data_IF_639460874774
#
_entry.id   IF_639460874774
#
_cell.length_a   1.000
_cell.length_b   1.000
_cell.length_c   1.000
_cell.angle_alpha   90.00
_cell.angle_beta   90.00
_cell.angle_gamma   90.00
#
_symmetry.space_group_name_H-M   'P 1'
#
loop_
_entity.id
_entity.type
_entity.pdbx_description
1 polymer ?
#
# COMPACT_ATOMS: atom_id res chain seq x y z
N UNK A 1 23.30 47.45 -2.49
CA UNK A 1 22.81 45.50 -1.36
C UNK A 1 22.24 46.24 0.17
N UNK A 2 23.01 46.87 1.02
CA UNK A 2 22.99 46.63 2.24
C UNK A 2 20.92 47.69 2.47
N UNK A 3 20.42 48.12 1.78
CA UNK A 3 19.08 48.68 1.94
C UNK A 3 18.08 47.94 1.39
N UNK A 4 18.32 46.31 1.28
CA UNK A 4 17.62 45.10 0.70
C UNK A 4 17.73 44.15 2.31
N UNK A 5 18.83 44.05 3.23
CA UNK A 5 18.97 42.97 3.62
C UNK A 5 17.85 43.32 4.79
N UNK A 6 17.70 44.78 5.05
CA UNK A 6 16.25 44.69 6.28
C UNK A 6 15.13 43.98 5.89
N UNK A 7 14.78 44.53 4.78
CA UNK A 7 13.35 43.73 4.04
C UNK A 7 13.43 42.43 3.77
N UNK A 8 14.03 41.71 3.40
CA UNK A 8 14.64 40.75 3.25
C UNK A 8 14.90 39.72 4.53
N UNK A 9 15.07 40.07 6.01
CA UNK A 9 15.30 39.64 7.31
C UNK A 9 13.75 39.50 8.05
N UNK A 10 13.25 40.77 7.67
CA UNK A 10 11.64 40.92 7.62
C UNK A 10 11.03 40.30 7.21
N UNK A 11 10.82 40.00 5.97
CA UNK A 11 10.47 38.74 5.35
C UNK A 11 10.78 37.41 5.50
N UNK A 12 11.91 37.09 5.79
CA UNK A 12 12.25 35.82 6.33
C UNK A 12 11.41 35.34 7.51
N UNK A 13 11.60 35.98 8.25
CA UNK A 13 11.01 36.36 9.68
C UNK A 13 9.77 35.84 9.44
N UNK A 14 9.18 36.81 9.14
CA UNK A 14 7.37 36.72 9.07
C UNK A 14 6.96 34.94 8.03
N UNK A 15 7.44 35.15 7.13
CA UNK A 15 7.58 33.75 6.76
C UNK A 15 7.88 32.32 7.64
N UNK A 16 8.99 32.59 8.67
CA UNK A 16 8.98 31.25 9.41
C UNK A 16 8.00 31.48 10.39
N UNK A 17 7.27 32.82 10.84
CA UNK A 17 6.35 32.99 12.01
C UNK A 17 4.98 31.98 11.22
N UNK A 18 4.58 32.38 9.68
CA UNK A 18 3.38 32.07 9.20
C UNK A 18 3.73 30.70 8.63
N UNK A 19 4.72 29.87 7.99
CA UNK A 19 4.89 29.04 7.36
C UNK A 19 5.11 27.98 8.11
N UNK A 20 6.10 27.95 9.31
CA UNK A 20 6.68 27.39 10.36
C UNK A 20 5.81 27.25 11.64
N UNK A 21 5.19 28.41 11.78
CA UNK A 21 4.52 28.83 13.06
C UNK A 21 3.00 28.42 13.09
N UNK A 22 2.59 29.27 12.14
CA UNK A 22 1.02 29.38 12.54
C UNK A 22 0.47 27.87 11.99
N UNK A 23 0.74 28.25 10.38
CA UNK A 23 0.43 26.90 9.66
C UNK A 23 0.54 25.96 10.17
N UNK A 24 2.23 25.21 10.17
CA UNK A 24 1.96 24.15 10.99
C UNK A 24 1.22 23.59 12.54
N UNK A 25 0.84 24.58 13.15
CA UNK A 25 -0.33 24.65 14.65
C UNK A 25 -1.58 24.49 14.07
N UNK A 26 -1.88 25.29 12.83
CA UNK A 26 -3.37 25.07 12.10
C UNK A 26 -3.69 23.30 11.89
N UNK A 27 -2.31 22.97 11.15
CA UNK A 27 -2.19 21.89 10.47
C UNK A 27 -2.39 21.00 12.23
N UNK A 28 -1.45 20.72 12.59
CA UNK A 28 -1.90 19.63 13.80
C UNK A 28 -2.61 20.16 14.37
N UNK A 29 -3.72 21.13 14.42
CA UNK A 29 -5.19 21.35 15.32
C UNK A 29 -5.82 20.56 14.28
N UNK A 30 -5.99 20.52 13.01
CA UNK A 30 -6.67 20.07 12.06
C UNK A 30 -6.47 18.15 12.62
N UNK A 31 -5.25 18.01 12.52
CA UNK A 31 -5.33 16.64 12.58
C UNK A 31 -5.68 16.11 13.56
N UNK A 32 -5.55 16.44 15.23
CA UNK A 32 -6.23 15.95 16.08
C UNK A 32 -7.44 15.57 16.43
N UNK A 33 -8.48 16.14 15.17
CA UNK A 33 -9.67 16.32 15.17
C UNK A 33 -10.21 15.33 14.14
N UNK A 34 -8.88 14.90 13.39
CA UNK A 34 -9.05 13.47 12.14
C UNK A 34 -9.18 11.93 12.85
N UNK A 35 -9.14 10.99 12.19
CA UNK A 35 -9.27 9.31 12.36
C UNK A 35 -7.81 9.00 13.09
N UNK A 36 -7.65 8.64 14.26
CA UNK A 36 -6.01 8.63 14.30
C UNK A 36 -5.60 9.60 15.02
N UNK A 37 -6.15 10.73 15.19
CA UNK A 37 -5.85 12.20 15.90
C UNK A 37 -3.76 12.35 15.30
N UNK A 38 -3.98 11.98 14.24
CA UNK A 38 -2.40 12.31 13.55
C UNK A 38 -1.65 11.24 14.16
N UNK A 39 -1.67 9.95 14.46
CA UNK A 39 -0.80 9.30 14.64
C UNK A 39 -1.29 8.20 13.73
N UNK A 40 -2.28 8.04 12.43
CA UNK A 40 -1.94 7.19 11.52
C UNK A 40 -3.27 6.46 12.37
N UNK A 41 -3.96 5.45 11.16
CA UNK A 41 -5.30 4.67 11.17
C UNK A 41 -4.51 3.53 11.68
N UNK A 42 -4.90 2.71 12.63
CA UNK A 42 -4.18 1.49 13.28
C UNK A 42 -5.31 0.58 12.98
N UNK A 43 -5.73 -0.78 12.33
CA UNK A 43 -6.36 -1.83 12.60
C UNK A 43 -5.54 -2.44 13.65
N UNK A 44 -6.94 -3.24 14.42
CA UNK A 44 -6.59 -3.80 15.65
C UNK A 44 -7.38 -5.44 15.59
N UNK A 45 -6.96 -6.53 15.80
CA UNK A 45 -7.79 -7.90 15.54
C UNK A 45 -7.33 -8.70 17.42
N UNK A 46 -8.83 -8.99 17.56
CA UNK A 46 -8.35 -9.40 19.49
C UNK A 46 -7.85 -8.12 20.33
N UNK A 47 -7.48 -6.95 20.29
CA UNK A 47 -7.31 -6.18 21.17
C UNK A 47 -5.63 -5.81 20.55
N UNK A 48 -5.00 -6.24 19.92
CA UNK A 48 -3.79 -6.14 19.28
C UNK A 48 -3.65 -5.32 18.10
N UNK A 49 -3.32 -4.25 17.74
CA UNK A 49 -2.44 -3.59 16.62
C UNK A 49 -1.66 -4.46 16.21
N UNK A 50 -1.88 -4.64 14.89
CA UNK A 50 -1.75 -5.80 13.74
C UNK A 50 -1.23 -5.08 12.58
N UNK A 51 -1.92 -3.83 12.30
CA UNK A 51 -1.11 -2.57 11.14
C UNK A 51 -1.79 -1.36 11.01
N UNK A 52 -1.18 -0.48 9.91
CA UNK A 52 -1.72 0.77 9.86
C UNK A 52 -3.10 0.16 8.34
N UNK A 53 -4.35 1.09 8.33
CA UNK A 53 -5.06 0.93 7.55
C UNK A 53 -4.40 1.06 5.79
N UNK A 54 -3.67 2.06 5.91
CA UNK A 54 -3.33 3.23 5.22
C UNK A 54 -2.18 2.35 4.48
N UNK A 55 -1.28 1.94 4.77
CA UNK A 55 0.14 1.55 4.45
C UNK A 55 0.84 0.20 4.10
N UNK A 56 0.96 -0.12 3.18
CA UNK A 56 1.27 -1.31 3.21
C UNK A 56 2.47 -2.52 3.74
N UNK A 57 2.11 -3.80 3.90
CA UNK A 57 2.93 -4.44 4.22
C UNK A 57 3.45 -5.79 3.88
N UNK A 58 4.44 -6.32 4.45
CA UNK A 58 5.20 -7.43 3.56
C UNK A 58 4.21 -8.61 4.04
N UNK A 59 3.73 -9.27 3.12
CA UNK A 59 2.86 -10.69 3.43
C UNK A 59 3.46 -11.63 1.96
N UNK A 60 4.47 -12.63 2.54
CA UNK A 60 4.86 -13.73 1.90
C UNK A 60 4.88 -15.18 1.98
N UNK A 61 3.86 -15.30 2.97
CA UNK A 61 3.13 -16.74 2.97
C UNK A 61 2.15 -16.96 2.04
N UNK A 62 2.22 -18.45 1.42
CA UNK A 62 1.11 -18.18 0.61
C UNK A 62 -0.21 -18.59 1.03
N UNK A 63 -0.44 -18.51 2.47
CA UNK A 63 -2.17 -18.48 2.70
C UNK A 63 -2.57 -16.99 2.68
N UNK A 64 -1.83 -15.94 2.05
CA UNK A 64 -1.83 -14.55 2.32
C UNK A 64 -2.30 -13.74 0.69
N UNK A 65 -2.82 -13.06 0.77
CA UNK A 65 -2.47 -12.21 -0.53
C UNK A 65 -1.59 -11.54 -0.27
N UNK A 66 -0.63 -11.33 -1.33
CA UNK A 66 0.39 -10.13 -1.48
C UNK A 66 0.37 -9.20 -1.77
N UNK A 67 0.70 -8.00 -0.64
CA UNK A 67 1.34 -6.78 -1.51
C UNK A 67 1.77 -6.17 -2.13
N UNK A 68 1.58 -5.41 -3.38
CA UNK A 68 2.68 -5.19 -4.45
C UNK A 68 4.36 -4.73 -4.00
N UNK A 69 5.51 -4.72 -4.83
CA UNK A 69 6.49 -5.26 -4.04
C UNK A 69 6.87 -3.64 -3.39
N UNK A 70 7.39 -3.47 -2.89
CA UNK A 70 8.21 -2.38 -2.03
C UNK A 70 9.59 -1.95 -2.36
N UNK A 71 10.21 -0.70 -2.59
CA UNK A 71 11.68 -0.19 -3.26
C UNK A 71 12.17 -0.50 -1.67
N UNK A 72 11.96 0.02 -0.81
CA UNK A 72 12.00 0.42 0.53
C UNK A 72 11.64 -0.69 1.78
N UNK A 73 11.37 -1.76 1.12
CA UNK A 73 11.18 -3.22 2.19
C UNK A 73 9.68 -2.69 3.29
N UNK A 74 8.92 -2.01 2.96
CA UNK A 74 7.68 -1.57 3.69
C UNK A 74 8.56 -0.37 5.05
N UNK A 75 9.24 0.14 5.00
CA UNK A 75 9.62 0.60 6.18
C UNK A 75 8.82 2.48 5.79
N UNK A 76 8.15 2.26 7.15
CA UNK A 76 7.61 3.35 7.05
C UNK A 76 8.02 4.49 7.44
N UNK A 77 9.45 4.54 7.93
CA UNK A 77 9.67 5.99 7.96
C UNK A 77 10.75 6.15 6.87
N UNK A 78 10.96 5.55 5.85
CA UNK A 78 11.22 5.98 4.40
C UNK A 78 10.41 5.49 3.47
N UNK A 79 9.58 6.04 3.22
CA UNK A 79 8.78 5.90 1.96
C UNK A 79 9.49 6.04 0.95
N UNK A 80 9.24 5.27 -0.04
CA UNK A 80 10.31 5.93 -1.71
C UNK A 80 9.86 4.78 -2.91
N UNK A 81 10.06 5.14 -4.05
CA UNK A 81 9.98 4.37 -5.17
C UNK A 81 11.46 3.96 -5.46
N UNK A 82 11.63 2.57 -6.29
CA UNK A 82 13.20 2.62 -6.74
C UNK A 82 13.81 3.54 -7.76
N UNK A 83 13.05 4.55 -8.39
CA UNK A 83 13.56 5.62 -9.53
C UNK A 83 14.13 5.49 -10.32
N UNK A 84 14.15 3.68 -10.88
CA UNK A 84 14.84 3.27 -11.99
C UNK A 84 13.91 2.87 -12.71
N UNK A 85 14.33 3.98 -14.26
CA UNK A 85 13.62 3.65 -15.53
C UNK A 85 13.85 2.56 -16.09
N UNK A 86 12.34 2.62 -17.04
CA UNK A 86 11.94 1.21 -17.59
C UNK A 86 13.03 0.49 -18.43
N UNK A 87 14.01 1.03 -19.13
CA UNK A 87 15.42 0.22 -19.52
C UNK A 87 16.54 0.13 -18.86
N UNK A 88 16.20 0.06 -17.42
CA UNK A 88 17.54 0.03 -16.67
C UNK A 88 18.10 -1.33 -16.28
N UNK A 89 18.68 -1.89 -16.74
CA UNK A 89 19.21 -3.58 -16.97
C UNK A 89 18.89 -4.30 -15.32
N UNK A 90 19.04 -2.92 -14.03
CA UNK A 90 19.34 -3.80 -12.96
C UNK A 90 17.49 -3.44 -12.40
N UNK A 91 16.62 -2.97 -12.42
CA UNK A 91 15.19 -2.95 -12.56
C UNK A 91 14.67 -4.01 -13.60
N UNK A 92 15.32 -3.81 -15.16
CA UNK A 92 14.69 -5.22 -15.15
C UNK A 92 14.88 -6.83 -15.45
N UNK A 93 15.89 -7.14 -14.21
CA UNK A 93 16.50 -8.16 -13.82
C UNK A 93 15.77 -8.57 -12.42
N UNK A 94 15.53 -6.96 -11.47
CA UNK A 94 14.32 -7.42 -10.31
C UNK A 94 13.09 -7.74 -10.39
N UNK A 95 12.56 -7.44 -11.84
CA UNK A 95 11.29 -7.87 -12.14
C UNK A 95 11.09 -9.18 -12.81
N UNK A 96 12.07 -9.59 -13.31
CA UNK A 96 12.63 -10.96 -13.94
C UNK A 96 12.19 -11.95 -12.74
N UNK A 97 13.09 -11.39 -11.76
CA UNK A 97 12.98 -11.84 -10.55
C UNK A 97 12.16 -12.49 -9.48
N UNK A 98 11.25 -11.01 -9.68
CA UNK A 98 9.39 -11.63 -9.27
C UNK A 98 8.55 -12.17 -9.70
N UNK A 99 9.09 -11.98 -11.18
CA UNK A 99 8.53 -13.05 -12.03
C UNK A 99 8.32 -14.70 -11.61
N UNK A 100 9.55 -15.08 -11.89
CA UNK A 100 9.86 -16.19 -11.21
C UNK A 100 9.56 -16.96 -10.07
N UNK A 101 9.92 -15.66 -8.89
CA UNK A 101 9.22 -16.06 -7.87
C UNK A 101 7.51 -15.98 -7.18
N UNK A 102 7.17 -15.50 -8.04
CA UNK A 102 5.46 -15.17 -8.18
C UNK A 102 5.06 -16.62 -8.59
N UNK A 103 5.18 -17.29 -9.82
CA UNK A 103 5.34 -18.13 -10.95
C UNK A 103 5.36 -19.28 -9.72
N UNK A 104 6.68 -19.60 -8.80
CA UNK A 104 6.78 -20.64 -8.33
C UNK A 104 5.71 -20.86 -6.99
N UNK A 105 5.50 -19.84 -6.77
CA UNK A 105 3.91 -20.05 -6.00
C UNK A 105 2.56 -20.25 -6.24
N UNK A 106 2.58 -19.56 -7.63
CA UNK A 106 0.92 -19.58 -8.46
C UNK A 106 0.95 -20.42 -9.61
N UNK A 107 1.44 -21.38 -9.10
CA UNK A 107 1.76 -22.36 -10.95
C UNK A 107 0.36 -22.63 -11.78
N UNK A 108 -0.62 -21.80 -11.46
CA UNK A 108 -1.80 -22.33 -11.79
C UNK A 108 -1.61 -20.92 -12.70
N UNK A 109 -0.79 -19.86 -12.65
CA UNK A 109 -0.82 -18.34 -13.41
C UNK A 109 -0.12 -17.99 -14.94
N UNK A 110 -0.49 -17.87 -15.84
CA UNK A 110 0.66 -17.86 -17.01
C UNK A 110 1.16 -16.70 -17.14
N UNK A 111 2.64 -16.51 -16.96
CA UNK A 111 3.60 -15.41 -16.95
C UNK A 111 2.78 -14.13 -17.70
N UNK A 112 1.87 -13.85 -18.67
CA UNK A 112 1.19 -12.87 -19.51
C UNK A 112 -0.06 -12.47 -18.88
N UNK A 113 -0.73 -13.36 -17.68
CA UNK A 113 -1.71 -13.13 -16.77
C UNK A 113 -1.55 -12.25 -15.43
N UNK A 114 0.15 -12.10 -15.00
CA UNK A 114 0.76 -11.69 -13.95
C UNK A 114 -0.02 -10.51 -14.22
N UNK A 115 -0.71 -8.99 -13.48
CA UNK A 115 -1.04 -7.81 -13.39
C UNK A 115 0.57 -7.87 -12.91
N UNK A 116 1.20 -6.47 -13.53
CA UNK A 116 2.25 -5.87 -13.38
C UNK A 116 2.24 -5.17 -12.40
N UNK A 117 1.40 -4.67 -11.37
CA UNK A 117 1.82 -4.09 -9.72
C UNK A 117 2.23 -5.16 -8.96
N UNK A 118 2.39 -6.60 -9.30
CA UNK A 118 2.93 -7.82 -8.51
C UNK A 118 4.03 -7.98 -8.93
N UNK A 119 4.41 -7.39 -9.47
CA UNK A 119 6.21 -7.57 -10.04
C UNK A 119 6.53 -6.43 -10.06
N UNK A 120 6.29 -5.41 -10.04
CA UNK A 120 6.64 -3.53 -10.18
C UNK A 120 6.53 -2.97 -8.68
N UNK A 121 7.57 -2.56 -8.46
CA UNK A 121 7.73 -1.50 -7.01
C UNK A 121 6.29 -0.57 -6.85
N UNK A 122 6.04 -0.07 -5.97
CA UNK A 122 4.79 1.26 -5.85
C UNK A 122 6.05 1.99 -6.38
N UNK A 123 5.25 3.05 -5.76
CA UNK A 123 6.11 4.75 -6.01
C UNK A 123 6.16 5.05 -4.54
N UNK A 124 5.35 4.67 -3.35
CA UNK A 124 5.49 5.09 -2.34
C UNK A 124 6.04 3.55 -1.87
N UNK A 125 6.70 2.52 -2.01
CA UNK A 125 7.03 1.59 -1.13
C UNK A 125 6.38 1.22 0.33
N UNK A 126 5.25 1.96 -0.04
CA UNK A 126 4.11 1.74 1.33
C UNK A 126 2.59 1.35 0.31
N UNK A 127 2.12 1.02 -0.59
CA UNK A 127 1.20 0.83 -1.29
C UNK A 127 0.23 -0.30 -0.88
N UNK A 128 -0.81 0.00 0.08
CA UNK A 128 -1.56 -1.32 1.12
C UNK A 128 -2.48 -1.67 -0.12
N UNK A 129 -2.83 -1.12 -0.84
CA UNK A 129 -3.68 -1.54 -2.37
C UNK A 129 -3.58 -2.42 -3.32
N UNK A 130 -4.22 -3.28 -3.70
CA UNK A 130 -3.91 -3.58 -4.80
C UNK A 130 -5.61 -3.70 -5.83
N UNK A 131 -5.44 -4.32 -7.15
CA UNK A 131 -6.21 -4.07 -8.31
C UNK A 131 -7.33 -5.67 -7.99
N UNK A 132 -8.40 -5.52 -8.32
CA UNK A 132 -9.19 -6.35 -8.64
C UNK A 132 -8.47 -8.01 -9.06
N UNK A 133 -7.91 -7.56 -9.97
CA UNK A 133 -7.28 -8.38 -10.99
C UNK A 133 -6.40 -9.12 -10.60
N UNK A 134 -5.28 -8.30 -9.68
CA UNK A 134 -4.25 -8.94 -8.69
C UNK A 134 -4.54 -9.86 -7.44
N UNK A 135 -5.99 -9.59 -7.05
CA UNK A 135 -6.53 -10.52 -5.92
C UNK A 135 -6.58 -11.61 -6.62
N UNK A 136 -7.56 -11.95 -7.76
CA UNK A 136 -7.75 -12.76 -8.66
C UNK A 136 -6.95 -14.11 -8.81
N UNK A 137 -6.14 -13.72 -9.55
CA UNK A 137 -4.74 -14.32 -9.59
C UNK A 137 -3.92 -14.90 -8.66
N UNK A 138 -3.95 -14.74 -7.25
CA UNK A 138 -3.65 -15.34 -6.01
C UNK A 138 -4.90 -16.20 -5.50
N UNK A 139 -5.61 -16.42 -6.19
CA UNK A 139 -6.83 -17.24 -5.43
C UNK A 139 -6.55 -18.64 -5.00
N UNK A 140 -6.05 -19.02 -6.59
CA UNK A 140 -6.18 -20.76 -6.34
C UNK A 140 -5.28 -21.38 -5.38
N UNK A 141 -3.72 -20.52 -5.37
CA UNK A 141 -2.90 -20.37 -4.10
C UNK A 141 -2.92 -20.38 -3.26
N UNK A 142 -4.26 -19.48 -2.74
CA UNK A 142 -4.55 -19.05 -0.89
C UNK A 142 -5.61 -20.53 -0.77
N UNK A 143 -7.01 -20.52 -1.51
CA UNK A 143 -8.08 -21.75 -1.52
C UNK A 143 -7.15 -22.85 -1.27
N UNK A 144 -5.59 -23.23 -2.28
CA UNK A 144 -5.30 -24.47 -1.74
C UNK A 144 -4.61 -24.16 -0.67
N UNK A 145 -3.82 -23.19 0.02
CA UNK A 145 -2.69 -23.16 1.10
C UNK A 145 -3.68 -23.26 2.39
N UNK A 146 -5.10 -22.81 1.95
CA UNK A 146 -6.22 -22.63 3.32
C UNK A 146 -6.62 -23.82 3.30
N UNK A 147 -6.91 -24.75 2.55
CA UNK A 147 -8.22 -25.82 2.28
C UNK A 147 -9.45 -25.35 2.13
N UNK A 148 -9.56 -23.95 1.49
CA UNK A 148 -10.42 -23.47 0.87
C UNK A 148 -11.25 -24.02 -0.44
N UNK A 149 -12.37 -23.56 -0.52
CA UNK A 149 -12.86 -23.59 -2.52
C UNK A 149 -12.36 -22.04 -2.96
N UNK A 150 -11.77 -22.11 -3.49
CA UNK A 150 -11.81 -20.85 -4.96
C UNK A 150 -13.09 -19.88 -4.64
N UNK A 151 -14.31 -20.13 -4.83
CA UNK A 151 -15.52 -19.64 -4.46
C UNK A 151 -15.76 -18.86 -3.43
N UNK A 152 -15.04 -19.59 -1.99
CA UNK A 152 -15.44 -18.92 -1.23
C UNK A 152 -14.20 -18.32 -0.53
N UNK A 153 -13.20 -18.19 -1.34
CA UNK A 153 -11.95 -17.20 -1.11
C UNK A 153 -12.61 -15.89 -1.94
N UNK A 154 -12.94 -16.25 -3.44
CA UNK A 154 -13.89 -14.98 -4.24
C UNK A 154 -14.48 -13.78 -3.66
N UNK A 155 -15.60 -14.62 -3.36
CA UNK A 155 -16.75 -14.11 -2.17
C UNK A 155 -16.03 -13.36 -0.86
N UNK A 156 -15.17 -13.37 -0.61
CA UNK A 156 -14.39 -13.06 0.22
C UNK A 156 -13.77 -11.41 -0.26
N UNK A 157 -12.98 -11.90 -1.66
CA UNK A 157 -12.19 -10.81 -2.62
C UNK A 157 -13.52 -9.65 -2.93
N UNK A 158 -14.55 -10.69 -3.33
CA UNK A 158 -15.72 -9.14 -3.64
C UNK A 158 -16.11 -8.23 -2.59
N UNK A 159 -16.06 -8.66 -1.50
CA UNK A 159 -16.39 -8.08 -0.51
C UNK A 159 -15.27 -7.07 -0.06
N UNK A 160 -14.69 -7.15 -0.25
CA UNK A 160 -13.36 -5.86 -0.35
C UNK A 160 -13.08 -5.00 -1.38
N UNK A 161 -13.69 -5.18 -2.65
CA UNK A 161 -13.62 -4.10 -3.41
C UNK A 161 -14.36 -2.39 -3.12
N UNK A 162 -13.29 -2.20 -2.70
CA UNK A 162 -13.88 -0.10 -3.18
C UNK A 162 -14.28 -0.13 -4.29
N UNK A 163 -14.91 0.63 -4.69
CA UNK A 163 -15.41 0.96 -6.00
C UNK A 163 -15.04 2.39 -6.08
N UNK A 164 -14.95 2.98 -7.51
CA UNK A 164 -14.80 4.26 -7.63
C UNK A 164 -15.88 5.36 -6.58
N UNK A 165 -15.21 6.19 -6.10
CA UNK A 165 -16.15 7.41 -5.36
C UNK A 165 -17.06 7.77 -6.89
N UNK A 166 -18.50 7.85 -6.73
CA UNK A 166 -19.18 8.32 -7.47
C UNK A 166 -19.38 7.64 -8.60
N UNK A 167 -18.67 6.30 -8.75
CA UNK A 167 -18.45 5.46 -9.65
C UNK A 167 -17.71 6.34 -10.94
N UNK A 168 -16.86 7.25 -10.87
CA UNK A 168 -16.22 7.74 -11.61
C UNK A 168 -14.89 8.43 -11.18
N UNK A 169 -14.89 8.73 -9.83
CA UNK A 169 -13.81 9.40 -9.44
C UNK A 169 -12.47 7.92 -9.03
N UNK A 170 -11.89 7.75 -9.78
CA UNK A 170 -10.71 6.60 -9.29
C UNK A 170 -10.49 5.50 -9.58
N UNK A 171 -9.90 4.25 -9.52
CA UNK A 171 -10.11 3.01 -9.71
C UNK A 171 -10.81 1.98 -9.09
N UNK A 172 -11.12 0.62 -9.16
CA UNK A 172 -11.21 -0.70 -8.41
C UNK A 172 -10.30 -0.59 -7.10
N UNK A 173 -9.66 -0.81 -6.51
CA UNK A 173 -8.47 -1.60 -5.26
C UNK A 173 -9.52 -2.49 -4.05
N UNK A 174 -8.61 -2.92 -3.69
CA UNK A 174 -8.44 -4.19 -2.42
C UNK A 174 -7.43 -3.79 -1.23
N UNK A 175 -8.37 -3.66 -0.49
CA UNK A 175 -6.71 -3.40 0.79
C UNK A 175 -6.25 -4.56 1.37
N UNK A 176 -4.89 -4.84 1.44
CA UNK A 176 -4.50 -6.17 1.56
C UNK A 176 -4.66 -6.52 3.17
N UNK A 177 -4.59 -5.53 3.92
CA UNK A 177 -4.41 -5.78 5.20
C UNK A 177 -5.61 -6.28 5.84
N UNK A 178 -6.46 -5.95 5.18
CA UNK A 178 -8.06 -5.63 5.19
C UNK A 178 -8.91 -7.21 4.86
N UNK A 179 -8.35 -7.48 3.93
CA UNK A 179 -8.58 -8.75 3.35
C UNK A 179 -7.98 -9.96 3.62
N UNK A 180 -6.86 -10.06 4.10
CA UNK A 180 -5.91 -11.00 5.51
C UNK A 180 -6.16 -11.16 6.08
N UNK A 181 -7.04 -10.12 6.82
CA UNK A 181 -8.01 -10.52 8.23
C UNK A 181 -8.82 -11.12 7.96
N UNK A 182 -9.41 -10.66 6.91
CA UNK A 182 -10.95 -11.83 7.15
C UNK A 182 -10.76 -12.60 6.57
N UNK A 183 -9.63 -13.19 5.93
CA UNK A 183 -9.07 -14.03 5.10
C UNK A 183 -8.71 -15.50 6.98
N UNK A 184 -8.43 -14.66 7.77
CA UNK A 184 -8.16 -15.27 8.78
C UNK A 184 -8.85 -15.65 9.70
N UNK A 185 -10.37 -14.48 9.82
CA UNK A 185 -11.52 -15.25 10.21
C UNK A 185 -12.08 -16.09 9.91
N UNK A 186 -12.20 -16.05 8.77
CA UNK A 186 -12.86 -16.93 7.52
C UNK A 186 -12.51 -18.49 8.24
N UNK A 187 -11.25 -18.20 8.17
CA UNK A 187 -10.65 -20.04 8.24
C UNK A 187 -10.55 -20.42 9.84
N UNK A 188 -11.36 -19.67 11.22
CA UNK A 188 -10.98 -19.97 12.36
C UNK A 188 -12.74 -20.92 12.63
N UNK A 189 -13.37 -20.69 11.84
CA UNK A 189 -15.06 -21.40 11.78
C UNK A 189 -14.90 -22.72 11.44
#
# INVERSE_FOLDING_TARGET
MKQHIIPALRLTLACIFFFCGLYSLLILGIAQVSPGKGEGETVSVNGKVVGYALEGQNFSNDQYFWSRPSAVGYNAAGSGGSNKGTTNPDYLKDVTSRIDSFLVHNKSVNKKDIPSELVTASGSGLDPDISRKAAYVQIPRIAKARGMSEDAVQAIVEKHIDHPLLGVMGTEKINVLSLNIDLDRATIK
#
